data_IF_863331539854
#
_entry.id   IF_863331539854
#
_cell.length_a   1.000
_cell.length_b   1.000
_cell.length_c   1.000
_cell.angle_alpha   90.00
_cell.angle_beta   90.00
_cell.angle_gamma   90.00
#
_symmetry.space_group_name_H-M   'P 1'
#
loop_
_entity.id
_entity.type
_entity.pdbx_description
1 polymer ?
#
# COMPACT_ATOMS: atom_id res chain seq x y z
N UNK A 1 -9.42 13.47 -16.98
CA UNK A 1 -9.87 12.86 -15.77
C UNK A 1 -10.60 11.36 -15.78
N UNK A 2 -10.10 10.01 -15.31
CA UNK A 2 -10.67 9.12 -15.10
C UNK A 2 -11.43 8.32 -13.98
N UNK A 3 -12.59 7.66 -14.00
CA UNK A 3 -12.67 7.03 -12.66
C UNK A 3 -13.20 5.69 -13.16
N UNK A 4 -12.57 4.83 -12.54
CA UNK A 4 -12.90 3.31 -12.88
C UNK A 4 -12.87 2.53 -11.52
N UNK A 5 -14.52 2.52 -11.78
CA UNK A 5 -14.90 1.43 -10.25
C UNK A 5 -14.53 0.22 -10.86
N UNK A 6 -14.13 -0.63 -9.30
CA UNK A 6 -13.76 -1.82 -9.07
C UNK A 6 -14.23 -3.02 -8.67
N UNK A 7 -15.14 -4.15 -9.06
CA UNK A 7 -15.37 -4.91 -8.29
C UNK A 7 -14.97 -6.16 -8.75
N UNK A 8 -14.47 -7.21 -7.69
CA UNK A 8 -13.98 -8.83 -7.49
C UNK A 8 -15.00 -9.77 -6.28
N UNK A 9 -15.54 -10.66 -6.91
CA UNK A 9 -16.69 -11.54 -6.82
C UNK A 9 -15.57 -12.81 -6.09
N UNK A 10 -15.89 -12.57 -5.18
CA UNK A 10 -14.88 -14.46 -5.18
C UNK A 10 -15.48 -15.47 -4.08
N UNK A 11 -15.75 -16.79 -4.77
CA UNK A 11 -16.79 -17.51 -3.66
C UNK A 11 -15.47 -19.00 -4.35
N UNK A 12 -15.05 -19.41 -2.71
CA UNK A 12 -14.42 -20.79 -2.10
C UNK A 12 -15.14 -21.28 -1.09
N UNK A 13 -15.57 -22.41 -1.50
CA UNK A 13 -16.22 -23.52 -0.59
C UNK A 13 -15.66 -24.13 0.06
N UNK A 14 -14.42 -24.17 -0.54
CA UNK A 14 -13.52 -25.16 1.04
C UNK A 14 -13.03 -24.86 2.27
N UNK A 15 -13.04 -25.52 3.01
CA UNK A 15 -12.91 -25.16 4.09
C UNK A 15 -11.41 -24.59 4.22
N UNK A 16 -11.72 -23.76 5.27
CA UNK A 16 -10.34 -22.60 5.59
C UNK A 16 -9.61 -23.62 6.11
N UNK A 17 -8.12 -23.23 6.20
CA UNK A 17 -6.73 -23.66 6.33
C UNK A 17 -6.48 -22.61 6.88
N UNK A 18 -5.92 -22.64 8.79
CA UNK A 18 -5.68 -21.81 9.20
C UNK A 18 -4.35 -21.13 9.37
N UNK A 19 -4.55 -19.83 9.24
CA UNK A 19 -4.01 -18.41 8.29
C UNK A 19 -3.63 -17.79 9.22
N UNK A 20 -4.43 -17.67 10.68
CA UNK A 20 -4.35 -16.59 11.92
C UNK A 20 -3.09 -16.30 11.69
N UNK A 21 -1.98 -16.87 11.92
CA UNK A 21 -0.54 -16.58 12.11
C UNK A 21 0.11 -15.95 11.26
N UNK A 22 -0.15 -15.58 9.75
CA UNK A 22 0.06 -15.15 8.83
C UNK A 22 0.28 -13.74 8.71
N UNK A 23 1.64 -13.06 8.30
CA UNK A 23 1.68 -11.79 8.79
C UNK A 23 0.96 -11.33 7.19
N UNK A 24 0.71 -11.40 6.35
CA UNK A 24 0.17 -10.86 5.25
C UNK A 24 -0.81 -9.52 5.72
N UNK A 25 -0.68 -8.16 5.19
CA UNK A 25 -1.10 -7.32 5.12
C UNK A 25 -2.29 -6.62 3.62
N UNK A 26 -3.42 -6.32 3.92
CA UNK A 26 -4.29 -5.67 2.52
C UNK A 26 -3.22 -4.85 2.17
N UNK A 27 -2.96 -4.56 0.68
CA UNK A 27 -2.82 -3.46 0.14
C UNK A 27 -3.74 -3.71 -1.06
N UNK A 28 -3.29 -2.17 -2.13
CA UNK A 28 -4.59 -1.33 -3.13
C UNK A 28 -4.04 -2.77 -4.25
N UNK A 29 -2.50 -3.59 -4.23
CA UNK A 29 -2.10 -4.56 -5.20
C UNK A 29 -2.47 -5.99 -5.02
N UNK A 30 -2.70 -6.26 -4.01
CA UNK A 30 -3.62 -7.46 -3.37
C UNK A 30 -5.14 -7.69 -3.39
N UNK A 31 -5.72 -6.66 -2.87
CA UNK A 31 -7.03 -6.30 -2.63
C UNK A 31 -7.91 -6.91 -4.01
N UNK A 32 -7.42 -7.00 -5.26
CA UNK A 32 -8.30 -7.56 -6.26
C UNK A 32 -7.57 -8.90 -6.73
N UNK A 33 -6.83 -9.48 -6.46
CA UNK A 33 -6.37 -10.85 -6.36
C UNK A 33 -7.42 -12.01 -5.66
N UNK A 34 -7.17 -13.00 -6.30
CA UNK A 34 -7.67 -14.25 -6.00
C UNK A 34 -7.67 -14.78 -4.74
N UNK A 35 -6.25 -14.49 -4.41
CA UNK A 35 -5.40 -15.31 -3.07
C UNK A 35 -4.81 -13.66 -2.94
N UNK A 36 -4.77 -13.23 -1.60
CA UNK A 36 -4.79 -12.06 -0.60
C UNK A 36 -3.45 -12.32 -0.22
N UNK A 37 -3.43 -13.62 0.33
CA UNK A 37 -2.38 -13.71 1.34
C UNK A 37 -0.82 -14.40 0.55
N UNK A 38 0.13 -13.82 0.95
CA UNK A 38 1.46 -14.23 0.43
C UNK A 38 2.11 -15.29 1.18
N UNK A 39 1.20 -16.64 0.39
CA UNK A 39 1.50 -17.89 0.87
C UNK A 39 2.06 -18.80 -0.48
N UNK A 40 2.93 -19.50 -0.29
CA UNK A 40 3.12 -20.84 -1.63
C UNK A 40 1.98 -21.64 -1.73
N UNK A 41 1.58 -22.20 -0.39
CA UNK A 41 0.73 -23.67 -0.39
C UNK A 41 -0.69 -23.18 -0.21
N UNK A 42 -0.99 -22.01 0.46
CA UNK A 42 -1.92 -21.99 0.98
C UNK A 42 -2.73 -20.78 0.01
N UNK A 43 -4.29 -21.14 0.08
CA UNK A 43 -5.18 -20.32 -0.81
C UNK A 43 -6.31 -19.45 0.86
N UNK A 44 -6.81 -18.26 0.38
CA UNK A 44 -7.73 -17.47 1.16
C UNK A 44 -9.43 -18.70 0.40
N UNK A 45 -9.72 -19.04 1.78
CA UNK A 45 -10.73 -19.31 1.53
C UNK A 45 -11.87 -19.05 1.70
N UNK A 46 -13.17 -18.89 1.42
CA UNK A 46 -14.56 -18.09 1.87
C UNK A 46 -15.37 -17.47 0.95
N UNK A 47 -16.48 -16.75 1.42
CA UNK A 47 -17.07 -15.74 0.11
C UNK A 47 -16.71 -14.27 0.25
N UNK A 48 -16.23 -13.64 -0.43
CA UNK A 48 -15.98 -11.90 -0.60
C UNK A 48 -16.10 -11.73 -1.56
N UNK A 49 -16.55 -9.93 -1.07
CA UNK A 49 -16.73 -9.11 -2.27
C UNK A 49 -15.66 -8.14 -1.89
N UNK A 50 -14.75 -7.68 -3.32
CA UNK A 50 -13.91 -6.57 -3.31
C UNK A 50 -14.15 -5.38 -4.01
N UNK A 51 -14.85 -4.68 -3.59
CA UNK A 51 -15.22 -3.23 -3.80
C UNK A 51 -14.34 -1.90 -3.89
N UNK A 52 -14.21 -1.30 -4.79
CA UNK A 52 -13.14 0.03 -4.62
C UNK A 52 -13.10 0.86 -5.98
N UNK A 53 -12.72 1.60 -5.97
CA UNK A 53 -12.37 2.87 -7.87
C UNK A 53 -10.77 3.08 -7.55
N UNK A 54 -10.33 3.38 -8.80
CA UNK A 54 -9.07 4.52 -9.03
C UNK A 54 -9.72 5.77 -9.77
N UNK A 55 -9.83 7.00 -9.51
CA UNK A 55 -9.30 7.96 -9.91
C UNK A 55 -8.28 8.59 -10.21
N UNK A 56 -7.92 9.00 -11.56
CA UNK A 56 -6.77 9.87 -11.95
C UNK A 56 -7.21 11.21 -12.62
N UNK A 57 -5.84 11.68 -12.36
CA UNK A 57 -6.09 13.24 -13.21
C UNK A 57 -4.78 12.92 -14.14
N UNK A 58 -4.79 12.92 -15.62
CA UNK A 58 -3.92 13.18 -16.78
C UNK A 58 -3.42 14.11 -17.18
N UNK A 59 -2.38 14.61 -17.67
CA UNK A 59 -1.70 16.16 -17.72
C UNK A 59 -1.32 15.46 -19.40
N UNK A 60 -2.47 16.11 -20.08
CA UNK A 60 -2.50 15.52 -22.28
C UNK A 60 -1.02 16.96 -22.36
N UNK A 61 -0.58 16.35 -23.68
CA UNK A 61 0.34 16.79 -24.28
C UNK A 61 -0.58 17.77 -25.41
N UNK A 62 0.07 18.46 -26.54
CA UNK A 62 -0.17 19.28 -27.29
C UNK A 62 -1.27 18.90 -28.65
N UNK A 63 -0.82 17.41 -28.80
CA UNK A 63 -1.74 16.30 -29.31
C UNK A 63 -3.26 15.36 -28.69
N UNK A 64 -3.45 16.12 -27.26
CA UNK A 64 -3.98 15.38 -26.81
C UNK A 64 -4.06 13.95 -25.95
N UNK A 65 -2.54 13.36 -26.09
CA UNK A 65 -2.24 12.32 -25.64
C UNK A 65 -1.68 12.36 -24.31
N UNK A 66 -2.01 11.50 -23.10
CA UNK A 66 -1.56 10.84 -22.12
C UNK A 66 -0.12 11.15 -21.65
N UNK A 67 0.53 12.75 -21.44
CA UNK A 67 1.91 12.80 -20.91
C UNK A 67 1.85 11.86 -20.04
N UNK A 68 1.30 12.68 -18.98
CA UNK A 68 1.74 11.93 -17.77
C UNK A 68 0.47 11.66 -16.64
N UNK A 69 0.59 10.74 -15.62
CA UNK A 69 -0.37 10.71 -14.72
C UNK A 69 -0.24 11.92 -13.70
N UNK A 70 -0.71 12.76 -13.31
CA UNK A 70 -0.45 14.06 -12.13
C UNK A 70 -0.33 13.47 -10.81
N UNK A 71 -2.09 13.11 -10.56
CA UNK A 71 -2.87 12.71 -9.74
C UNK A 71 -3.23 11.09 -9.88
N UNK A 72 -3.36 10.42 -9.17
CA UNK A 72 -4.08 9.25 -8.56
C UNK A 72 -4.50 9.11 -7.34
N UNK A 73 -5.61 8.72 -7.09
CA UNK A 73 -6.52 8.33 -5.75
C UNK A 73 -7.02 6.71 -5.74
N UNK A 74 -6.64 5.99 -5.27
CA UNK A 74 -7.39 4.85 -5.42
C UNK A 74 -7.88 3.85 -3.95
N UNK A 75 -8.95 3.78 -3.68
CA UNK A 75 -9.76 3.30 -2.49
C UNK A 75 -10.26 1.68 -2.78
N UNK A 76 -10.24 0.97 -1.73
CA UNK A 76 -10.94 -0.36 -1.72
C UNK A 76 -11.49 -0.87 -0.23
N UNK A 77 -12.18 -1.93 -0.39
CA UNK A 77 -12.36 -2.74 1.13
C UNK A 77 -12.78 -4.28 0.58
N UNK A 78 -12.60 -4.83 1.20
CA UNK A 78 -13.05 -6.38 1.14
C UNK A 78 -14.44 -6.52 2.19
N UNK A 79 -15.61 -6.77 1.47
CA UNK A 79 -16.72 -7.37 2.45
C UNK A 79 -16.63 -8.99 2.26
N UNK A 80 -16.35 -9.72 3.83
CA UNK A 80 -16.88 -10.75 3.54
C UNK A 80 -18.46 -11.30 4.12
N UNK A 81 -18.97 -12.76 3.13
CA UNK A 81 -20.06 -13.24 3.98
C UNK A 81 -20.04 -13.49 5.35
N UNK A 82 -19.05 -13.71 5.67
CA UNK A 82 -19.28 -14.23 7.42
C UNK A 82 -17.40 -13.91 8.11
N UNK A 83 -17.24 -13.57 9.34
CA UNK A 83 -16.32 -13.81 10.13
C UNK A 83 -15.13 -15.00 10.07
N UNK A 84 -14.37 -14.78 9.61
CA UNK A 84 -13.17 -16.42 9.57
C UNK A 84 -12.62 -16.19 10.38
N UNK A 85 -12.36 -16.56 11.56
CA UNK A 85 -10.95 -16.51 12.21
C UNK A 85 -9.91 -17.35 12.16
N UNK A 86 -9.81 -18.11 10.94
CA UNK A 86 -8.85 -18.67 9.83
C UNK A 86 -7.92 -17.65 9.13
N UNK A 87 -8.70 -16.40 9.33
CA UNK A 87 -7.67 -15.68 8.47
C UNK A 87 -6.67 -14.79 9.19
N UNK A 88 -5.87 -13.58 8.55
CA UNK A 88 -5.00 -12.72 9.68
C UNK A 88 -6.14 -11.89 10.18
N UNK A 89 -5.33 -11.98 11.06
CA UNK A 89 -6.34 -10.57 11.84
C UNK A 89 -5.51 -9.04 11.32
N UNK A 90 -4.81 -8.97 10.93
CA UNK A 90 -4.27 -8.18 10.12
C UNK A 90 -4.96 -7.73 9.26
N UNK A 91 -5.27 -6.35 9.11
CA UNK A 91 -6.31 -5.45 7.90
C UNK A 91 -7.47 -6.05 8.02
N UNK A 92 -7.98 -6.35 9.13
CA UNK A 92 -9.22 -6.92 9.97
C UNK A 92 -9.62 -8.02 8.49
N UNK A 93 -8.97 -8.88 8.46
CA UNK A 93 -9.50 -9.59 7.30
C UNK A 93 -9.87 -11.04 7.47
N UNK A 94 -10.38 -10.96 8.84
CA UNK A 94 -10.91 -11.93 9.64
C UNK A 94 -12.26 -11.50 10.15
N UNK A 95 -12.64 -10.89 9.85
CA UNK A 95 -13.73 -9.71 10.02
C UNK A 95 -14.65 -9.69 8.89
N UNK A 96 -15.81 -9.44 9.20
CA UNK A 96 -16.72 -9.28 8.13
C UNK A 96 -16.50 -7.82 6.66
N UNK A 97 -16.04 -7.22 7.85
CA UNK A 97 -15.20 -5.85 6.93
C UNK A 97 -13.76 -5.70 7.27
N UNK A 98 -12.99 -5.40 6.00
CA UNK A 98 -11.98 -5.43 5.91
C UNK A 98 -11.70 -4.24 6.44
N UNK A 99 -10.07 -3.50 6.68
CA UNK A 99 -9.58 -2.19 6.24
C UNK A 99 -9.83 -1.63 5.21
N UNK A 100 -10.26 -0.45 5.63
CA UNK A 100 -9.77 0.44 4.08
C UNK A 100 -8.86 0.84 3.69
N UNK A 101 -8.46 0.11 2.29
CA UNK A 101 -7.58 0.23 1.85
C UNK A 101 -7.33 1.51 0.88
N UNK A 102 -6.40 2.37 1.16
CA UNK A 102 -6.41 3.63 0.04
C UNK A 102 -4.15 3.40 -0.02
N UNK A 103 -4.28 4.09 -1.76
CA UNK A 103 -3.38 5.01 -2.16
C UNK A 103 -3.46 6.40 -2.79
N UNK A 104 -2.35 6.91 -2.54
CA UNK A 104 -2.70 8.10 -3.23
C UNK A 104 -1.48 8.59 -4.40
N UNK A 105 -1.21 8.81 -5.46
CA UNK A 105 0.03 10.09 -5.58
C UNK A 105 -0.26 11.06 -6.37
N UNK A 106 1.12 11.83 -6.32
CA UNK A 106 0.56 13.05 -7.03
C UNK A 106 2.23 13.35 -7.56
N UNK A 107 2.11 13.50 -9.03
CA UNK A 107 3.38 13.77 -9.49
C UNK A 107 3.47 15.63 -9.78
N UNK A 108 4.25 16.30 -8.98
CA UNK A 108 4.75 17.45 -8.95
C UNK A 108 5.30 18.08 -10.08
N UNK A 109 5.77 16.80 -10.96
CA UNK A 109 7.00 17.22 -12.11
C UNK A 109 7.59 15.80 -12.44
N UNK A 110 7.85 16.03 -13.19
CA UNK A 110 8.43 14.58 -14.19
C UNK A 110 9.46 14.01 -13.30
N UNK A 111 10.10 14.44 -12.06
CA UNK A 111 11.31 14.56 -11.25
C UNK A 111 10.59 14.01 -9.94
N UNK A 112 9.58 14.80 -9.41
CA UNK A 112 9.16 14.95 -8.08
C UNK A 112 7.83 14.15 -8.34
N UNK A 113 7.73 12.78 -6.65
CA UNK A 113 6.29 12.09 -6.89
C UNK A 113 6.33 12.20 -5.69
N UNK A 114 5.29 12.49 -4.96
CA UNK A 114 4.93 11.76 -3.76
C UNK A 114 3.17 10.82 -3.63
N UNK A 115 4.00 9.98 -2.83
CA UNK A 115 3.26 8.81 -2.86
C UNK A 115 2.38 8.53 -1.27
N UNK A 116 0.99 8.28 -1.07
CA UNK A 116 0.36 7.68 0.63
C UNK A 116 0.03 6.43 0.16
N UNK A 117 0.23 5.58 1.14
CA UNK A 117 -0.66 4.47 1.45
C UNK A 117 -1.01 4.13 2.74
N UNK A 118 -2.17 3.82 2.61
CA UNK A 118 -2.75 3.83 4.39
C UNK A 118 -3.74 2.88 4.53
N UNK A 119 -3.61 2.31 5.50
CA UNK A 119 -5.00 1.06 6.08
C UNK A 119 -6.25 2.38 6.92
N UNK A 120 -6.66 2.43 6.88
CA UNK A 120 -8.25 2.72 7.63
C UNK A 120 -8.92 1.91 8.71
N UNK A 121 -9.66 2.26 9.79
CA UNK A 121 -9.80 1.24 10.28
C UNK A 121 -11.45 1.27 9.95
N UNK A 122 -12.34 -0.11 9.55
CA UNK A 122 -13.60 0.32 9.40
C UNK A 122 -14.44 1.08 10.04
N UNK A 123 -14.38 1.58 11.17
CA UNK A 123 -14.75 3.20 11.71
C UNK A 123 -14.68 3.94 11.57
N UNK A 124 -13.44 4.35 10.59
CA UNK A 124 -13.27 5.41 9.82
C UNK A 124 -12.08 6.35 11.17
N UNK A 125 -11.82 5.35 12.10
CA UNK A 125 -11.19 6.90 13.43
C UNK A 125 -9.74 6.63 13.60
N UNK A 126 -9.19 5.77 13.21
CA UNK A 126 -7.80 5.09 13.57
C UNK A 126 -7.32 4.83 12.13
N UNK A 127 -5.59 5.14 11.67
CA UNK A 127 -4.77 4.74 10.64
C UNK A 127 -3.94 3.52 11.29
N UNK A 128 -4.58 1.61 10.57
CA UNK A 128 -3.78 0.85 11.17
C UNK A 128 -2.41 0.89 10.53
N UNK A 129 -2.14 1.68 9.43
CA UNK A 129 -0.74 1.99 9.26
C UNK A 129 -1.23 3.36 7.73
N UNK A 130 -0.18 4.62 8.03
CA UNK A 130 0.09 5.29 7.55
C UNK A 130 1.68 5.07 7.08
N UNK A 131 1.76 5.23 5.30
CA UNK A 131 3.34 5.67 4.64
C UNK A 131 2.74 6.40 3.66
N UNK A 132 3.89 7.33 3.98
CA UNK A 132 4.20 8.75 2.83
C UNK A 132 5.67 8.56 2.22
N UNK A 133 6.00 8.82 1.29
CA UNK A 133 6.95 8.35 0.54
C UNK A 133 6.99 9.82 -0.47
N UNK A 134 8.06 10.65 -0.20
CA UNK A 134 8.58 11.75 -1.23
C UNK A 134 9.95 10.79 -1.98
N UNK A 135 9.64 11.04 -3.60
CA UNK A 135 10.61 10.86 -3.99
C UNK A 135 10.88 11.89 -5.16
N UNK A 136 12.70 11.97 -5.12
CA UNK A 136 13.40 13.09 -6.26
C UNK A 136 14.06 12.15 -7.19
N UNK A 137 13.75 12.36 -8.88
CA UNK A 137 14.74 11.47 -9.64
C UNK A 137 15.30 12.19 -10.66
N UNK A 138 16.88 12.10 -10.74
CA UNK A 138 17.48 13.16 -11.68
C UNK A 138 18.59 12.36 -12.61
N UNK A 139 19.04 12.45 -13.99
CA UNK A 139 19.31 11.31 -14.27
C UNK A 139 20.84 10.89 -13.43
N UNK A 140 21.51 11.83 -12.46
CA UNK A 140 22.41 11.29 -11.75
C UNK A 140 22.21 11.41 -10.19
N UNK A 141 21.46 11.90 -9.61
CA UNK A 141 20.98 12.02 -8.13
C UNK A 141 19.56 11.37 -8.10
N UNK A 142 19.43 10.43 -7.14
CA UNK A 142 17.96 10.31 -6.94
C UNK A 142 18.11 10.53 -5.17
N UNK A 143 16.59 10.95 -4.67
CA UNK A 143 16.43 10.91 -3.44
C UNK A 143 15.14 10.57 -2.72
N UNK A 144 15.08 9.69 -1.52
CA UNK A 144 13.75 9.74 -1.47
C UNK A 144 13.58 9.87 0.55
N UNK A 145 12.40 10.38 0.62
CA UNK A 145 12.10 10.42 2.04
C UNK A 145 11.33 9.34 2.37
N UNK A 146 10.64 8.30 3.13
CA UNK A 146 9.97 7.85 3.15
C UNK A 146 9.56 7.70 5.39
N UNK A 147 8.36 8.21 5.54
CA UNK A 147 7.33 8.20 6.53
C UNK A 147 6.75 6.80 6.45
N UNK A 148 6.89 5.56 7.76
CA UNK A 148 6.00 5.03 8.25
C UNK A 148 5.56 5.08 9.79
N UNK A 149 4.15 4.69 9.57
CA UNK A 149 3.34 4.69 10.96
C UNK A 149 2.58 3.39 11.14
N UNK A 150 2.49 2.70 11.64
CA UNK A 150 2.09 1.07 11.56
C UNK A 150 1.34 0.83 12.99
N UNK A 151 0.23 0.81 13.40
CA UNK A 151 -0.64 0.48 14.89
C UNK A 151 -1.34 -1.13 14.15
N UNK A 152 -0.79 -1.70 15.99
CA UNK A 152 -1.85 -2.94 16.03
C UNK A 152 -1.44 -3.98 15.17
N UNK A 153 -0.42 -3.88 14.31
CA UNK A 153 -0.93 -5.16 13.03
C UNK A 153 0.72 -6.15 13.46
N UNK A 154 1.91 -5.82 13.99
CA UNK A 154 3.24 -5.97 14.39
C UNK A 154 3.65 -5.60 15.32
N UNK A 155 3.17 -4.76 16.28
CA UNK A 155 3.16 -3.98 17.29
C UNK A 155 3.59 -3.01 16.71
N UNK A 156 3.34 -1.81 17.53
CA UNK A 156 3.47 -0.17 16.62
C UNK A 156 4.89 0.06 16.26
N UNK A 157 5.01 0.64 14.98
CA UNK A 157 6.21 1.30 14.39
C UNK A 157 6.50 2.49 14.02
N UNK A 158 6.98 3.10 14.17
CA UNK A 158 7.27 4.17 13.66
C UNK A 158 8.57 5.03 13.10
N UNK A 159 8.81 4.73 11.90
CA UNK A 159 10.23 5.38 11.35
C UNK A 159 9.81 6.46 10.26
N UNK A 160 10.84 7.38 10.41
CA UNK A 160 11.57 8.09 9.25
C UNK A 160 12.90 7.58 8.98
N UNK A 161 12.97 7.36 6.99
CA UNK A 161 13.71 6.53 6.39
C UNK A 161 14.37 7.71 5.40
N UNK A 162 15.78 8.06 5.29
CA UNK A 162 15.79 9.11 4.02
C UNK A 162 17.24 8.50 3.04
N UNK A 163 17.40 8.39 2.09
CA UNK A 163 18.15 7.69 0.95
C UNK A 163 18.34 8.72 0.04
N UNK A 164 19.78 8.51 -0.09
CA UNK A 164 20.28 9.29 -1.49
C UNK A 164 21.25 8.83 -2.32
N UNK A 165 21.09 8.63 -3.56
CA UNK A 165 22.08 7.58 -4.55
C UNK A 165 22.57 8.30 -5.36
N UNK A 166 23.67 8.70 -5.37
CA UNK A 166 24.53 9.16 -6.99
C UNK A 166 25.36 7.70 -8.19
N UNK A 167 24.47 8.28 -9.29
CA UNK A 167 24.97 7.74 -10.45
C UNK A 167 26.31 8.26 -10.89
N UNK A 168 27.34 7.51 -11.22
CA UNK A 168 28.76 8.06 -11.72
C UNK A 168 28.54 7.00 -13.03
N UNK A 169 29.38 7.33 -13.87
CA UNK A 169 29.69 6.44 -15.43
C UNK A 169 29.58 5.27 -14.97
N UNK A 170 30.34 4.69 -14.12
CA UNK A 170 30.75 3.28 -13.72
C UNK A 170 30.44 2.48 -12.50
N UNK A 171 29.47 3.49 -11.70
CA UNK A 171 29.19 2.89 -10.68
C UNK A 171 27.69 3.44 -10.05
N UNK A 172 27.30 3.30 -8.69
CA UNK A 172 26.41 3.55 -8.17
C UNK A 172 26.66 4.03 -6.14
N UNK A 173 26.59 4.61 -5.78
CA UNK A 173 26.84 4.88 -4.38
C UNK A 173 25.19 5.60 -3.32
N UNK A 174 25.18 4.53 -2.83
CA UNK A 174 23.68 5.05 -1.94
C UNK A 174 24.41 5.05 -0.69
N UNK A 175 23.58 6.29 -0.23
CA UNK A 175 23.62 6.43 1.48
C UNK A 175 22.47 6.55 2.32
N UNK A 176 21.59 5.89 3.17
CA UNK A 176 20.70 5.71 3.63
C UNK A 176 21.11 6.08 5.24
N UNK A 177 19.70 6.59 5.71
CA UNK A 177 19.23 6.75 7.28
C UNK A 177 18.03 6.74 7.59
N UNK A 178 18.31 5.73 8.59
CA UNK A 178 16.51 5.09 9.66
C UNK A 178 16.79 6.03 10.60
N UNK A 179 15.51 6.56 11.16
CA UNK A 179 15.20 6.81 12.60
C UNK A 179 13.99 6.31 12.68
N UNK A 180 14.48 5.50 14.24
CA UNK A 180 12.97 4.78 14.57
C UNK A 180 12.84 5.91 16.03
N UNK A 181 11.31 6.51 15.61
CA UNK A 181 10.54 7.83 16.68
C UNK A 181 10.13 7.25 17.46
N UNK A 182 9.97 5.66 17.87
CA UNK A 182 9.27 5.24 19.04
C UNK A 182 10.80 5.34 20.49
N UNK A 183 11.87 4.47 19.76
CA UNK A 183 13.01 4.19 20.21
C UNK A 183 13.71 5.19 20.72
N UNK A 184 13.53 6.64 19.51
CA UNK A 184 14.69 7.29 19.28
C UNK A 184 16.07 6.86 18.65
N UNK A 185 16.11 5.71 18.31
CA UNK A 185 17.41 5.37 17.80
C UNK A 185 17.27 5.85 16.14
N UNK A 186 18.99 5.35 15.82
CA UNK A 186 19.45 5.89 14.08
C UNK A 186 19.90 5.02 14.16
N UNK A 187 20.00 4.36 12.49
CA UNK A 187 20.72 3.51 11.67
C UNK A 187 21.65 3.95 10.42
N UNK A 188 22.40 4.17 10.27
CA UNK A 188 23.06 4.80 8.93
C UNK A 188 23.51 3.51 8.06
N UNK A 189 23.50 3.19 6.43
CA UNK A 189 23.66 2.14 5.86
C UNK A 189 24.18 2.75 4.54
#
# INVERSE_FOLDING_TARGET
NVFKPKLLVKISPNDSRNLSTNSSMLNYSNLYKLNKIKTIDKVDTGSNISLGFDFKINNLNDNNEIKNEQFKFSLGQIISAEENRDMPSKSTLNEKMSDIIGEASLSLNENVKITNSFLLDQNLQNFNKNQIDLGVVYPKTNFNVSYLEENQHIGNKKYLETKAGFNFNNGLISLGAKRNLLSNSAEFY
#
